data_IF_437638709662
#
_entry.id   IF_437638709662
#
_cell.length_a   1.000
_cell.length_b   1.000
_cell.length_c   1.000
_cell.angle_alpha   90.00
_cell.angle_beta   90.00
_cell.angle_gamma   90.00
#
_symmetry.space_group_name_H-M   'P 1'
#
loop_
_entity.id
_entity.type
_entity.pdbx_description
1 polymer ?
#
# COMPACT_ATOMS: atom_id res chain seq x y z
N UNK A 1 -5.64 -18.62 -16.97
CA UNK A 1 -6.48 -17.93 -17.33
C UNK A 1 -6.74 -16.68 -16.16
N UNK A 2 -5.71 -16.12 -15.82
CA UNK A 2 -5.56 -15.25 -14.65
C UNK A 2 -7.12 -14.20 -14.64
N UNK A 3 -8.35 -14.42 -14.08
CA UNK A 3 -9.10 -12.96 -13.75
C UNK A 3 -9.44 -12.07 -12.58
N UNK A 4 -7.92 -11.66 -13.67
CA UNK A 4 -7.58 -10.32 -12.22
C UNK A 4 -9.55 -9.54 -12.76
N UNK A 5 -10.20 -9.50 -11.06
CA UNK A 5 -11.16 -8.69 -10.96
C UNK A 5 -10.76 -7.33 -11.10
N UNK A 6 -9.60 -6.76 -10.57
CA UNK A 6 -9.68 -4.95 -11.24
C UNK A 6 -8.05 -5.71 -12.67
N UNK A 7 -8.54 -4.81 -13.70
CA UNK A 7 -7.54 -4.40 -14.95
C UNK A 7 -7.64 -2.78 -14.77
N UNK A 8 -6.71 -2.19 -15.07
CA UNK A 8 -6.28 -0.62 -15.50
C UNK A 8 -5.87 -0.34 -16.91
N UNK A 9 -5.82 0.66 -17.00
CA UNK A 9 -5.66 1.75 -18.43
C UNK A 9 -4.41 3.17 -17.56
N UNK A 10 -3.65 3.63 -18.63
CA UNK A 10 -3.26 5.18 -18.21
C UNK A 10 -3.16 5.81 -18.97
N UNK A 11 -4.27 6.54 -19.08
CA UNK A 11 -4.40 8.06 -20.06
C UNK A 11 -3.96 8.87 -19.70
N UNK A 12 -3.50 10.12 -20.78
CA UNK A 12 -3.09 11.22 -20.64
C UNK A 12 -4.21 12.29 -20.66
N UNK A 13 -4.48 13.17 -20.05
CA UNK A 13 -5.76 14.30 -20.43
C UNK A 13 -5.29 15.52 -20.23
N UNK A 14 -4.50 16.51 -20.76
CA UNK A 14 -4.07 17.53 -21.07
C UNK A 14 -2.74 17.52 -19.96
N UNK A 15 -2.74 17.78 -19.04
CA UNK A 15 -1.21 18.19 -17.63
C UNK A 15 -1.50 16.19 -16.77
N UNK A 16 -2.69 16.11 -16.76
CA UNK A 16 -2.99 14.83 -16.23
C UNK A 16 -2.61 13.40 -16.75
N UNK A 17 -1.65 12.59 -15.69
CA UNK A 17 -1.64 11.54 -16.15
C UNK A 17 -2.62 10.50 -15.25
N UNK A 18 -3.82 10.00 -15.93
CA UNK A 18 -4.94 9.76 -14.91
C UNK A 18 -4.50 7.99 -14.96
N UNK A 19 -4.39 7.22 -14.27
CA UNK A 19 -4.55 5.74 -13.86
C UNK A 19 -5.90 5.82 -14.04
N UNK A 20 -6.73 4.72 -14.85
CA UNK A 20 -8.27 4.27 -14.64
C UNK A 20 -7.77 3.17 -14.68
N UNK A 21 -8.75 2.71 -13.18
CA UNK A 21 -8.88 1.38 -13.33
C UNK A 21 -10.43 0.60 -13.02
N UNK A 22 -10.66 -0.20 -13.54
CA UNK A 22 -11.50 -1.09 -14.63
C UNK A 22 -12.11 -1.72 -12.85
N UNK A 23 -13.48 -1.37 -12.70
CA UNK A 23 -14.19 -2.40 -11.57
C UNK A 23 -15.74 -3.08 -11.78
N UNK A 24 -15.50 -3.31 -13.24
CA UNK A 24 -17.16 -3.43 -13.07
C UNK A 24 -17.16 -4.93 -12.94
N UNK A 25 -16.62 -5.55 -13.15
CA UNK A 25 -16.88 -7.22 -11.70
C UNK A 25 -16.74 -7.12 -10.52
N UNK A 26 -16.61 -6.57 -9.69
CA UNK A 26 -16.49 -5.94 -8.37
C UNK A 26 -18.29 -5.36 -8.44
N UNK A 27 -18.59 -5.98 -6.86
CA UNK A 27 -20.18 -5.72 -6.54
C UNK A 27 -20.25 -4.43 -5.65
N UNK A 28 -19.21 -4.49 -4.77
CA UNK A 28 -18.74 -3.22 -3.99
C UNK A 28 -18.53 -2.10 -4.66
N UNK A 29 -19.11 -0.62 -4.00
CA UNK A 29 -18.27 0.22 -4.61
C UNK A 29 -17.35 0.62 -4.44
N UNK A 30 -16.16 1.48 -5.29
CA UNK A 30 -14.75 1.64 -4.86
C UNK A 30 -14.66 2.69 -4.32
N UNK A 31 -13.88 2.82 -2.94
CA UNK A 31 -13.52 3.36 -1.98
C UNK A 31 -11.86 2.97 -1.53
N UNK A 32 -10.86 3.59 -1.42
CA UNK A 32 -9.38 3.18 -1.19
C UNK A 32 -9.36 3.34 0.19
N UNK A 33 -10.09 4.55 1.11
CA UNK A 33 -10.21 4.99 2.06
C UNK A 33 -10.31 3.71 3.51
N UNK A 34 -11.70 3.15 2.84
CA UNK A 34 -12.46 2.23 3.69
C UNK A 34 -12.22 0.83 3.18
N UNK A 35 -11.96 0.46 2.16
CA UNK A 35 -11.38 -1.47 1.93
C UNK A 35 -10.07 -1.39 1.15
N UNK A 36 -9.22 -2.34 2.07
CA UNK A 36 -8.07 -2.85 2.18
C UNK A 36 -7.81 -3.62 1.11
N UNK A 37 -8.91 -4.02 -0.07
CA UNK A 37 -8.32 -4.48 -1.50
C UNK A 37 -8.48 -3.51 -2.04
N UNK A 38 -9.33 -2.39 -2.40
CA UNK A 38 -8.69 -0.81 -3.06
C UNK A 38 -7.49 -0.53 -2.48
N UNK A 39 -7.37 -0.41 -1.51
CA UNK A 39 -6.19 0.32 -0.49
C UNK A 39 -4.91 -0.41 -1.53
N UNK A 40 -4.75 -1.59 -1.10
CA UNK A 40 -3.37 -2.87 -1.59
C UNK A 40 -3.41 -2.52 -3.08
N UNK A 41 -4.36 -2.89 -4.05
CA UNK A 41 -4.68 -2.94 -5.85
C UNK A 41 -4.10 -1.27 -6.43
N UNK A 42 -4.37 -0.17 -5.40
CA UNK A 42 -4.12 0.96 -5.63
C UNK A 42 -2.28 1.28 -5.71
N UNK A 43 -2.01 0.71 -4.56
CA UNK A 43 -0.72 0.70 -4.31
C UNK A 43 0.22 -0.15 -4.94
N UNK A 44 0.21 -1.03 -5.22
CA UNK A 44 0.29 -2.09 -6.34
C UNK A 44 0.88 -1.17 -7.80
N UNK A 45 -0.68 -0.78 -8.67
CA UNK A 45 -0.36 -0.17 -9.46
C UNK A 45 0.16 1.25 -9.42
N UNK A 46 0.07 2.14 -8.20
CA UNK A 46 0.73 3.15 -8.62
C UNK A 46 2.42 3.03 -8.23
N UNK A 47 3.21 2.02 -8.06
CA UNK A 47 4.55 1.18 -7.98
C UNK A 47 4.55 1.67 -9.34
N UNK A 48 3.10 0.67 -10.22
CA UNK A 48 4.24 0.27 -11.77
C UNK A 48 3.79 1.57 -12.28
N UNK A 49 3.06 2.58 -12.23
CA UNK A 49 2.71 4.00 -12.65
C UNK A 49 3.43 5.39 -11.38
N UNK A 50 4.31 5.59 -11.22
CA UNK A 50 4.69 6.21 -10.29
C UNK A 50 4.39 7.98 -10.76
N UNK A 51 4.44 8.11 -11.88
CA UNK A 51 3.86 9.68 -12.53
C UNK A 51 2.05 9.86 -12.74
N UNK A 52 1.50 8.95 -11.91
CA UNK A 52 0.21 9.32 -11.97
C UNK A 52 -0.19 10.26 -11.50
N UNK A 53 -1.00 11.48 -11.79
CA UNK A 53 -1.62 12.74 -11.30
C UNK A 53 -3.06 12.70 -11.08
N UNK A 54 -4.13 11.56 -10.76
CA UNK A 54 -5.27 11.33 -10.89
C UNK A 54 -5.55 9.91 -11.13
N UNK A 55 -6.75 9.67 -9.94
CA UNK A 55 -7.16 8.25 -10.12
C UNK A 55 -8.36 7.88 -10.36
N UNK A 56 -8.74 6.98 -11.41
CA UNK A 56 -10.59 7.00 -11.55
C UNK A 56 -11.00 5.47 -11.83
N UNK A 57 -11.33 5.19 -10.40
CA UNK A 57 -11.99 3.80 -10.60
C UNK A 57 -13.46 3.92 -11.54
N UNK A 58 -13.26 2.79 -12.62
CA UNK A 58 -14.57 3.02 -13.57
C UNK A 58 -15.57 2.01 -12.90
N UNK A 59 -17.04 2.09 -12.81
CA UNK A 59 -17.63 0.97 -12.47
C UNK A 59 -19.13 1.56 -13.30
N UNK A 60 -19.84 1.41 -12.17
CA UNK A 60 -21.34 2.38 -12.79
C UNK A 60 -21.42 4.05 -12.95
N UNK A 61 -20.74 4.10 -12.42
CA UNK A 61 -20.12 5.40 -12.17
C UNK A 61 -18.95 6.01 -12.33
N UNK A 62 -18.02 6.71 -12.34
CA UNK A 62 -16.64 7.08 -12.22
C UNK A 62 -16.31 7.43 -10.44
N UNK A 63 -15.12 6.97 -9.78
CA UNK A 63 -14.99 7.46 -8.37
C UNK A 63 -13.80 7.78 -8.78
N UNK A 64 -13.38 9.71 -8.39
CA UNK A 64 -12.16 10.34 -8.87
C UNK A 64 -11.25 10.53 -7.57
N UNK A 65 -10.39 10.59 -7.26
CA UNK A 65 -9.44 11.10 -6.52
C UNK A 65 -8.06 11.93 -7.30
N UNK A 66 -8.28 12.93 -6.56
CA UNK A 66 -7.86 14.13 -6.94
C UNK A 66 -6.49 14.39 -7.02
N UNK A 67 -5.54 15.76 -7.52
CA UNK A 67 -4.19 15.57 -7.36
C UNK A 67 -3.70 15.63 -6.37
N UNK A 68 -4.14 16.07 -5.10
CA UNK A 68 -3.63 16.13 -3.49
C UNK A 68 -3.66 14.93 -3.05
N UNK A 69 -4.99 14.00 -3.29
CA UNK A 69 -4.83 12.69 -2.92
C UNK A 69 -4.17 11.87 -3.25
N UNK A 70 -4.08 11.74 -4.86
CA UNK A 70 -3.11 10.83 -5.60
C UNK A 70 -1.96 10.80 -5.15
N UNK A 71 -1.42 11.78 -4.73
CA UNK A 71 0.54 12.48 -4.46
C UNK A 71 0.17 11.69 -2.92
N UNK A 72 -0.70 11.60 -2.22
CA UNK A 72 -0.09 10.82 -0.38
C UNK A 72 -0.20 9.40 -0.67
N UNK A 73 -1.08 8.56 -1.96
CA UNK A 73 -1.01 7.71 -2.40
C UNK A 73 -0.29 6.95 -3.01
N UNK A 74 0.62 7.69 -3.73
CA UNK A 74 2.13 7.78 -4.32
C UNK A 74 3.00 7.56 -3.50
N UNK A 75 3.11 8.70 -2.63
CA UNK A 75 3.88 8.44 -1.39
C UNK A 75 4.41 7.14 -0.62
N UNK A 76 3.06 6.82 -0.11
CA UNK A 76 2.67 5.39 0.13
C UNK A 76 3.04 4.48 -0.50
N UNK A 77 2.72 4.39 -1.82
CA UNK A 77 3.49 3.65 -3.10
C UNK A 77 4.66 3.57 -2.73
N UNK A 78 5.49 4.18 -3.19
CA UNK A 78 6.75 5.12 -3.30
C UNK A 78 7.84 4.01 -1.69
N UNK A 79 7.09 4.44 -0.97
CA UNK A 79 7.45 4.15 0.53
C UNK A 79 7.38 2.38 0.79
N UNK A 80 6.29 1.71 0.65
CA UNK A 80 6.20 0.73 0.25
C UNK A 80 7.25 -0.12 -0.77
N UNK A 81 7.08 0.14 -1.89
CA UNK A 81 8.30 -0.18 -2.67
C UNK A 81 9.61 -0.03 -2.37
N UNK A 82 9.52 0.98 -1.50
CA UNK A 82 11.36 1.28 -1.02
C UNK A 82 12.15 -0.29 -0.12
N UNK A 83 10.62 0.17 0.87
CA UNK A 83 10.65 -1.35 2.03
C UNK A 83 10.75 -2.63 1.19
N UNK A 84 9.93 -2.87 0.49
CA UNK A 84 10.14 -4.19 -0.56
C UNK A 84 11.75 -4.63 -1.66
N UNK A 85 11.73 -3.60 -1.64
CA UNK A 85 13.54 -3.50 -2.23
C UNK A 85 14.63 -3.52 -1.06
N UNK A 86 14.32 -3.25 -0.10
CA UNK A 86 15.30 -3.51 1.08
C UNK A 86 14.91 -4.38 2.25
N UNK A 87 14.05 -5.62 1.55
CA UNK A 87 13.84 -6.51 2.21
C UNK A 87 14.95 -7.35 3.07
N UNK A 88 16.01 -7.37 2.74
CA UNK A 88 17.27 -8.12 3.17
C UNK A 88 17.57 -7.05 4.76
N UNK A 89 17.56 -6.12 4.88
CA UNK A 89 16.91 -4.94 6.46
C UNK A 89 16.46 -5.58 6.84
N UNK A 90 15.37 -6.25 7.12
CA UNK A 90 14.01 -6.63 7.98
C UNK A 90 13.83 -8.53 7.61
N UNK A 91 15.93 -9.13 7.05
CA UNK A 91 15.89 -10.31 7.83
C UNK A 91 16.32 -10.45 9.00
N UNK A 92 15.89 -11.61 9.64
CA UNK A 92 15.81 -11.98 10.78
C UNK A 92 17.28 -12.05 10.87
N UNK A 93 18.34 -12.36 10.48
CA UNK A 93 19.58 -11.67 10.71
C UNK A 93 20.11 -10.35 11.01
N UNK A 94 19.23 -9.20 10.01
CA UNK A 94 19.49 -8.15 10.46
C UNK A 94 19.30 -7.60 11.67
N UNK A 95 17.96 -7.99 12.24
CA UNK A 95 17.41 -7.87 13.35
C UNK A 95 18.35 -8.31 14.84
N UNK A 96 18.94 -9.68 14.62
CA UNK A 96 19.53 -10.43 15.61
C UNK A 96 21.09 -8.79 15.76
N UNK A 97 21.64 -8.30 15.06
CA UNK A 97 22.21 -7.68 15.28
C UNK A 97 22.31 -6.57 16.03
N UNK A 98 20.67 -5.72 15.81
CA UNK A 98 20.27 -4.77 16.55
C UNK A 98 19.42 -5.30 18.07
N UNK A 99 19.45 -6.26 18.29
CA UNK A 99 18.81 -6.75 19.33
C UNK A 99 19.65 -7.72 20.41
N UNK A 100 20.46 -6.87 21.77
CA UNK A 100 21.24 -7.31 22.69
C UNK A 100 20.41 -8.20 23.18
N UNK A 101 19.43 -8.03 23.89
CA UNK A 101 18.42 -8.54 24.29
C UNK A 101 17.35 -10.21 23.82
N UNK A 102 17.82 -10.62 22.71
CA UNK A 102 17.00 -11.65 21.81
C UNK A 102 16.02 -10.59 21.44
N UNK A 103 15.50 -10.82 20.21
CA UNK A 103 14.21 -10.64 19.61
C UNK A 103 13.66 -11.97 19.99
N UNK A 104 12.25 -12.02 20.74
CA UNK A 104 11.55 -13.29 20.29
C UNK A 104 11.14 -13.20 18.95
N UNK A 105 11.54 -14.36 18.05
CA UNK A 105 10.36 -14.76 16.40
C UNK A 105 9.29 -14.15 16.35
N UNK A 106 8.40 -14.33 17.63
CA UNK A 106 7.16 -13.96 17.47
C UNK A 106 7.09 -12.17 17.22
N UNK A 107 7.55 -11.86 18.04
CA UNK A 107 7.94 -9.75 17.55
C UNK A 107 8.77 -9.52 16.22
N UNK A 108 9.26 -10.53 15.98
CA UNK A 108 10.25 -10.44 14.46
C UNK A 108 8.84 -10.53 13.36
N UNK A 109 8.52 -11.47 13.88
CA UNK A 109 7.06 -11.98 12.72
C UNK A 109 5.89 -10.78 12.47
N UNK A 110 5.73 -10.23 14.10
CA UNK A 110 4.56 -9.34 14.12
C UNK A 110 4.74 -7.96 13.41
N UNK A 111 6.31 -7.64 13.42
CA UNK A 111 6.56 -5.97 12.98
C UNK A 111 7.07 -6.45 10.79
N UNK A 112 7.48 -7.81 10.72
CA UNK A 112 7.47 -8.28 9.44
C UNK A 112 6.43 -7.91 8.90
N UNK A 113 5.24 -8.43 9.47
CA UNK A 113 4.12 -8.77 8.75
C UNK A 113 3.18 -7.58 8.74
N UNK A 114 3.42 -6.26 9.92
CA UNK A 114 2.38 -5.10 10.05
C UNK A 114 3.36 -4.26 8.73
N UNK A 115 4.52 -4.19 8.65
CA UNK A 115 5.09 -3.74 7.18
C UNK A 115 4.95 -4.37 6.22
N UNK A 116 4.79 -5.51 5.75
CA UNK A 116 5.02 -6.11 4.30
C UNK A 116 3.92 -6.86 3.96
N UNK A 117 2.38 -6.42 5.15
CA UNK A 117 1.43 -6.77 4.65
C UNK A 117 -0.28 -6.15 4.69
N UNK A 118 0.42 -5.50 5.94
CA UNK A 118 -0.30 -4.05 6.57
C UNK A 118 -0.04 -2.75 5.76
N UNK A 119 0.84 -2.19 5.50
CA UNK A 119 1.16 -1.09 5.12
C UNK A 119 0.92 -0.56 4.00
N UNK A 120 0.31 -1.50 2.62
CA UNK A 120 -0.15 -1.57 1.33
C UNK A 120 -1.74 -1.88 1.49
N UNK A 121 -2.05 -2.44 2.35
CA UNK A 121 -3.41 -2.75 2.64
C UNK A 121 -4.75 -1.33 3.55
N UNK A 122 -3.83 -1.15 4.51
CA UNK A 122 -4.21 -0.08 5.92
C UNK A 122 -3.01 0.73 6.08
N UNK A 123 -2.69 1.97 5.10
CA UNK A 123 -0.81 2.48 6.01
C UNK A 123 -1.37 3.31 6.83
N UNK A 124 -2.77 3.66 7.83
CA UNK A 124 -2.98 4.14 9.06
C UNK A 124 -3.36 3.41 10.07
N UNK A 125 -3.30 2.25 10.13
CA UNK A 125 -3.54 0.88 11.15
C UNK A 125 -1.83 0.75 11.05
N UNK A 126 -1.19 0.02 9.86
CA UNK A 126 0.15 0.18 10.23
C UNK A 126 0.84 0.97 10.91
N UNK A 127 0.76 2.09 10.79
CA UNK A 127 1.61 3.39 11.81
C UNK A 127 0.96 3.09 13.09
N UNK A 128 -0.42 3.09 13.32
CA UNK A 128 -0.69 3.07 14.75
C UNK A 128 0.03 1.72 15.43
N UNK A 129 -0.41 0.17 14.74
CA UNK A 129 0.12 -1.31 15.01
C UNK A 129 1.49 -0.21 15.20
N UNK A 130 2.80 -0.03 14.33
CA UNK A 130 3.79 -0.46 14.54
C UNK A 130 4.56 0.93 15.64
N UNK A 131 3.53 1.70 16.23
CA UNK A 131 3.70 2.62 17.38
C UNK A 131 3.04 1.83 18.81
N UNK A 132 1.64 1.20 18.79
CA UNK A 132 1.59 0.48 19.92
C UNK A 132 3.03 -0.68 20.18
N UNK A 133 3.07 -1.07 18.94
CA UNK A 133 4.32 -2.46 19.61
C UNK A 133 5.74 -1.46 19.91
N UNK A 134 6.13 0.20 19.68
CA UNK A 134 6.91 0.69 20.04
C UNK A 134 6.83 0.73 21.60
N UNK A 135 5.56 1.02 21.81
CA UNK A 135 5.32 1.53 23.29
C UNK A 135 4.97 0.49 24.34
N UNK A 136 4.93 -0.73 23.61
CA UNK A 136 4.93 -1.62 24.56
C UNK A 136 6.72 -2.32 24.97
N UNK A 137 7.74 -1.72 24.29
CA UNK A 137 8.97 -2.26 24.32
C UNK A 137 9.52 -1.27 25.32
N UNK A 138 9.38 0.19 24.93
CA UNK A 138 10.03 1.26 26.04
C UNK A 138 9.17 1.15 27.47
N UNK A 139 8.02 0.04 27.58
CA UNK A 139 8.03 0.27 29.44
C UNK A 139 8.49 -1.14 29.79
#
# INVERSE_FOLDING_TARGET
MNNDVFSYETLKQGEDNVLKINCDKITRAPSIEDDELYMSKTVEFLIENPGTTKIVFSQKRDYEYDYAQTVILTEIAHLYNELLKNKDLFSHESFRNYDEGGMQDTKFNEIRNTIFNMLKQDPMGCYVTLKRIHRRENI
#
